data_IF_241142086956
#
_entry.id   IF_241142086956
#
_cell.length_a   1.000
_cell.length_b   1.000
_cell.length_c   1.000
_cell.angle_alpha   90.00
_cell.angle_beta   90.00
_cell.angle_gamma   90.00
#
_symmetry.space_group_name_H-M   'P 1'
#
loop_
_entity.id
_entity.type
_entity.pdbx_description
1 polymer ?
#
# COMPACT_ATOMS: atom_id res chain seq x y z
N UNK A 1 -19.74 32.13 -31.51
CA UNK A 1 -19.75 31.57 -30.45
C UNK A 1 -18.46 30.44 -30.48
N UNK A 2 -17.87 30.36 -29.59
CA UNK A 2 -16.77 29.07 -29.41
C UNK A 2 -17.91 27.98 -28.83
N UNK A 3 -18.03 27.03 -29.38
CA UNK A 3 -18.15 26.05 -28.90
C UNK A 3 -17.98 25.13 -27.85
N UNK A 4 -18.56 25.19 -26.83
CA UNK A 4 -18.29 24.48 -25.58
C UNK A 4 -17.12 23.23 -25.94
N UNK A 5 -16.03 23.58 -25.48
CA UNK A 5 -15.45 21.56 -25.56
C UNK A 5 -15.76 21.55 -24.31
N UNK A 6 -16.72 20.52 -24.10
CA UNK A 6 -16.89 19.52 -23.10
C UNK A 6 -16.05 18.24 -22.55
N UNK A 7 -15.14 18.45 -21.62
CA UNK A 7 -13.79 17.64 -21.18
C UNK A 7 -14.74 16.11 -20.66
N UNK A 8 -15.00 15.15 -21.75
CA UNK A 8 -15.48 13.83 -20.97
C UNK A 8 -14.66 13.39 -19.93
N UNK A 9 -14.72 13.18 -18.58
CA UNK A 9 -14.07 12.99 -17.44
C UNK A 9 -14.25 11.49 -16.76
N UNK A 10 -15.34 10.93 -18.29
CA UNK A 10 -15.45 9.10 -17.99
C UNK A 10 -14.54 8.16 -17.54
N UNK A 11 -13.00 8.50 -17.66
CA UNK A 11 -11.86 7.55 -17.22
C UNK A 11 -11.54 8.07 -16.09
N UNK A 12 -11.82 8.96 -14.84
CA UNK A 12 -11.37 9.11 -13.85
C UNK A 12 -10.97 8.30 -13.02
N UNK A 13 -11.53 6.88 -13.16
CA UNK A 13 -11.71 6.05 -12.23
C UNK A 13 -10.22 5.25 -12.52
N UNK A 14 -9.52 4.82 -11.08
CA UNK A 14 -8.66 4.32 -10.68
C UNK A 14 -8.88 2.82 -10.83
N UNK A 15 -8.10 1.93 -11.51
CA UNK A 15 -7.36 0.95 -12.11
C UNK A 15 -8.01 0.07 -10.36
N UNK A 16 -8.35 -1.14 -10.78
CA UNK A 16 -8.82 -1.76 -8.99
C UNK A 16 -7.74 -2.84 -8.57
N UNK A 17 -6.98 -2.91 -10.02
CA UNK A 17 -5.55 -3.58 -9.28
C UNK A 17 -4.56 -3.25 -10.46
N UNK A 18 -2.94 -3.45 -9.92
CA UNK A 18 -2.34 -2.55 -10.71
C UNK A 18 -1.22 -3.85 -10.61
N UNK A 19 -0.29 -4.35 -11.61
CA UNK A 19 0.71 -4.63 -11.46
C UNK A 19 1.97 -4.60 -11.40
N UNK A 20 2.80 -4.70 -10.07
CA UNK A 20 4.44 -3.98 -9.98
C UNK A 20 5.60 -4.95 -10.13
N UNK A 21 5.95 -4.94 -11.37
CA UNK A 21 7.64 -5.16 -11.50
C UNK A 21 8.59 -4.69 -10.79
N UNK A 22 8.96 -6.04 -9.63
CA UNK A 22 9.83 -5.94 -8.93
C UNK A 22 11.43 -5.31 -9.97
N UNK A 23 12.05 -4.74 -9.44
CA UNK A 23 13.58 -4.04 -9.53
C UNK A 23 14.61 -4.64 -8.70
N UNK A 24 15.60 -5.40 -9.45
CA UNK A 24 16.72 -6.30 -8.81
C UNK A 24 17.68 -5.86 -9.06
N UNK A 25 18.79 -4.66 -8.04
CA UNK A 25 19.83 -4.22 -8.66
C UNK A 25 19.93 -3.19 -10.24
N UNK A 26 18.56 -2.68 -10.02
CA UNK A 26 18.15 -1.94 -11.16
C UNK A 26 18.44 -2.64 -12.46
N UNK A 27 17.70 -3.70 -12.17
CA UNK A 27 16.89 -4.50 -13.45
C UNK A 27 15.86 -5.16 -13.24
N UNK A 28 14.71 -4.95 -14.23
CA UNK A 28 13.43 -5.08 -14.27
C UNK A 28 13.06 -6.71 -14.13
N UNK A 29 12.49 -7.34 -13.26
CA UNK A 29 12.36 -8.88 -12.61
C UNK A 29 11.03 -9.19 -13.63
N UNK A 30 11.05 -10.44 -13.74
CA UNK A 30 9.82 -10.96 -13.97
C UNK A 30 8.99 -11.64 -12.62
N UNK A 31 9.36 -10.92 -12.05
CA UNK A 31 8.62 -11.22 -10.70
C UNK A 31 7.46 -9.66 -10.39
N UNK A 32 6.48 -10.25 -10.23
CA UNK A 32 4.99 -9.26 -10.26
C UNK A 32 4.42 -9.54 -9.33
N UNK A 33 3.91 -8.48 -8.59
CA UNK A 33 3.20 -8.07 -7.73
C UNK A 33 2.00 -7.72 -7.94
N UNK A 34 0.99 -7.59 -7.63
CA UNK A 34 -0.24 -7.32 -7.81
C UNK A 34 -0.83 -7.08 -6.66
N UNK A 35 -1.33 -5.41 -6.68
CA UNK A 35 -1.86 -4.98 -5.70
C UNK A 35 -3.65 -4.12 -6.10
N UNK A 36 -3.94 -4.42 -4.91
CA UNK A 36 -5.70 -3.54 -4.87
C UNK A 36 -5.53 -2.20 -4.96
N UNK A 37 -6.10 -1.67 -6.27
CA UNK A 37 -6.42 -0.22 -6.13
C UNK A 37 -7.51 0.51 -5.26
N UNK A 38 -7.25 1.92 -4.98
CA UNK A 38 -8.28 2.52 -4.40
C UNK A 38 -9.40 1.97 -4.12
N UNK A 39 -10.14 1.69 -5.27
CA UNK A 39 -11.51 1.22 -5.49
C UNK A 39 -11.95 -0.25 -4.94
N UNK A 40 -11.05 -0.92 -4.45
CA UNK A 40 -10.75 -2.91 -4.49
C UNK A 40 -11.66 -2.71 -3.07
N UNK A 41 -12.01 -3.98 -3.00
CA UNK A 41 -12.87 -4.32 -1.53
C UNK A 41 -12.04 -4.13 -0.56
N UNK A 42 -10.80 -4.74 -0.79
CA UNK A 42 -9.39 -5.22 0.48
C UNK A 42 -9.03 -3.84 0.53
N UNK A 43 -8.90 -2.65 -0.31
CA UNK A 43 -7.94 -1.70 0.12
C UNK A 43 -9.55 -0.77 1.33
N UNK A 44 -10.79 -1.01 0.55
CA UNK A 44 -11.66 -0.02 1.55
C UNK A 44 -12.13 -0.84 2.67
N UNK A 45 -11.53 -1.82 3.15
CA UNK A 45 -11.63 -2.61 4.14
C UNK A 45 -10.78 -2.30 4.95
N UNK A 46 -8.88 -2.26 4.85
CA UNK A 46 -7.67 -1.73 5.13
C UNK A 46 -8.36 -0.15 5.38
N UNK A 47 -8.91 0.75 4.50
CA UNK A 47 -9.09 2.30 4.86
C UNK A 47 -10.21 2.32 5.82
N UNK A 48 -11.24 1.52 5.85
CA UNK A 48 -12.12 1.57 6.73
C UNK A 48 -11.92 1.26 8.57
N UNK A 49 -10.82 0.13 8.47
CA UNK A 49 -10.48 -0.40 9.69
C UNK A 49 -9.41 0.43 9.90
N UNK A 50 -8.55 1.28 9.31
CA UNK A 50 -7.63 2.34 9.71
C UNK A 50 -8.17 3.66 10.16
N UNK A 51 -9.27 4.06 10.08
CA UNK A 51 -10.25 5.05 10.36
C UNK A 51 -11.05 5.32 11.46
N UNK A 52 -11.42 3.64 11.59
CA UNK A 52 -11.93 3.42 12.90
C UNK A 52 -10.70 3.83 13.69
N UNK A 53 -9.75 2.98 13.96
CA UNK A 53 -8.66 2.93 14.83
C UNK A 53 -8.39 4.75 15.05
N UNK A 54 -8.05 5.60 13.83
CA UNK A 54 -7.84 7.02 14.34
C UNK A 54 -8.98 7.70 15.15
N UNK A 55 -9.90 7.09 14.86
CA UNK A 55 -11.17 7.48 15.39
C UNK A 55 -11.01 7.46 17.17
N UNK A 56 -10.83 5.88 17.19
CA UNK A 56 -10.71 5.44 18.66
C UNK A 56 -9.63 6.30 19.48
N UNK A 57 -8.50 6.90 18.93
CA UNK A 57 -7.51 7.15 19.26
C UNK A 57 -7.64 8.68 19.97
N UNK A 58 -7.94 9.07 18.59
CA UNK A 58 -8.82 10.98 18.36
C UNK A 58 -9.62 10.88 19.89
N UNK A 59 -10.71 9.99 19.87
CA UNK A 59 -11.44 10.19 21.49
C UNK A 59 -10.84 9.96 22.73
N UNK A 60 -9.87 8.84 22.35
CA UNK A 60 -9.07 9.14 24.08
C UNK A 60 -8.58 9.80 24.44
N UNK A 61 -7.52 10.67 22.96
CA UNK A 61 -7.17 11.57 23.42
C UNK A 61 -7.58 12.95 23.86
N UNK A 62 -9.00 13.36 23.60
CA UNK A 62 -9.81 14.27 24.19
C UNK A 62 -9.99 14.30 25.34
N UNK A 63 -10.81 12.63 25.44
CA UNK A 63 -11.34 12.52 26.97
C UNK A 63 -10.05 12.65 28.09
N UNK A 64 -8.41 12.49 27.70
CA UNK A 64 -7.66 12.47 28.62
C UNK A 64 -7.37 14.51 28.90
N UNK A 65 -7.64 14.92 27.73
CA UNK A 65 -7.64 16.52 27.56
C UNK A 65 -8.39 17.25 28.73
N UNK A 66 -9.71 17.06 28.45
CA UNK A 66 -10.94 16.81 28.99
C UNK A 66 -10.74 16.30 30.55
N UNK A 67 -10.34 15.43 31.11
CA UNK A 67 -9.80 14.97 32.67
C UNK A 67 -8.93 15.44 33.46
N UNK A 68 -8.04 16.76 32.63
CA UNK A 68 -7.21 17.65 32.86
C UNK A 68 -5.40 16.47 33.20
N UNK A 69 -5.62 15.68 32.40
CA UNK A 69 -4.37 14.22 32.72
C UNK A 69 -3.48 14.53 31.44
N UNK A 70 -2.28 14.81 31.47
CA UNK A 70 -1.10 15.17 30.52
C UNK A 70 -1.26 14.07 29.29
N UNK A 71 -1.40 14.09 28.48
CA UNK A 71 -1.27 12.99 27.08
C UNK A 71 0.02 12.67 26.89
N UNK A 72 0.77 11.84 27.15
CA UNK A 72 2.02 11.50 26.68
C UNK A 72 1.73 10.55 25.46
N UNK A 73 2.60 10.96 24.49
CA UNK A 73 2.49 10.26 23.00
C UNK A 73 3.53 9.68 23.13
N UNK A 74 3.32 7.93 22.85
CA UNK A 74 4.05 6.87 22.84
C UNK A 74 5.34 7.11 21.53
N UNK A 75 6.13 7.35 21.32
CA UNK A 75 6.79 7.81 20.30
C UNK A 75 7.36 5.84 19.89
N UNK A 76 6.75 5.97 18.42
CA UNK A 76 6.52 4.60 17.74
C UNK A 76 8.23 4.57 17.51
N UNK A 77 8.82 3.34 17.84
CA UNK A 77 10.04 2.92 17.45
C UNK A 77 10.05 2.59 15.80
N UNK A 78 11.56 2.24 15.28
CA UNK A 78 11.59 2.27 14.41
C UNK A 78 11.17 0.78 13.51
N UNK A 79 11.05 0.11 14.51
CA UNK A 79 10.17 -1.35 13.88
C UNK A 79 8.66 -1.54 13.66
N UNK A 80 8.48 -0.81 15.65
CA UNK A 80 6.86 -0.44 15.15
C UNK A 80 6.01 0.30 14.13
N UNK A 81 6.57 0.79 13.33
CA UNK A 81 6.50 2.02 12.01
C UNK A 81 6.82 1.28 11.35
N UNK A 82 7.63 -0.08 11.06
CA UNK A 82 8.09 -0.81 9.82
C UNK A 82 7.13 -1.72 9.69
N UNK A 83 6.47 -2.72 10.82
CA UNK A 83 5.39 -3.45 11.08
C UNK A 83 4.19 -2.49 10.54
N UNK A 84 3.75 -1.79 11.00
CA UNK A 84 2.73 -0.91 10.20
C UNK A 84 2.34 -0.79 8.55
N UNK A 85 3.79 -0.28 8.29
CA UNK A 85 4.06 -0.60 6.69
C UNK A 85 3.82 -1.36 6.03
N UNK A 86 4.22 -2.82 7.00
CA UNK A 86 4.50 -4.28 6.15
C UNK A 86 2.86 -4.84 6.24
N UNK A 87 2.05 -4.23 7.28
CA UNK A 87 0.68 -4.58 7.51
C UNK A 87 0.10 -3.40 6.27
N UNK A 88 0.14 -2.25 6.11
CA UNK A 88 -0.40 -1.41 4.95
C UNK A 88 -0.13 -2.31 3.67
N UNK A 89 0.96 -2.43 3.48
CA UNK A 89 1.63 -3.25 1.87
C UNK A 89 0.39 -4.58 1.76
N UNK A 90 0.48 -5.34 3.23
CA UNK A 90 0.11 -7.00 2.81
C UNK A 90 -1.35 -7.12 2.49
N UNK A 91 -2.10 -5.64 3.50
CA UNK A 91 -3.23 -5.57 3.31
C UNK A 91 -3.90 -5.22 2.05
N UNK A 92 -3.29 -4.70 1.00
CA UNK A 92 -3.36 -4.14 0.07
C UNK A 92 -2.96 -5.41 -1.45
N UNK A 93 -1.83 -6.09 -0.68
CA UNK A 93 -1.28 -6.93 -1.76
C UNK A 93 -2.92 -8.48 -2.12
N UNK A 94 -2.54 -8.57 -3.28
CA UNK A 94 -3.18 -9.48 -4.25
C UNK A 94 -2.60 -10.86 -3.58
N UNK A 95 -1.69 -10.98 -4.51
CA UNK A 95 -0.17 -11.63 -4.81
C UNK A 95 0.86 -11.38 -5.15
N UNK A 96 1.75 -12.39 -5.49
CA UNK A 96 3.06 -12.41 -6.92
C UNK A 96 2.87 -13.70 -7.53
N UNK A 97 4.02 -13.29 -8.30
CA UNK A 97 4.26 -14.57 -9.62
C UNK A 97 5.24 -15.30 -8.64
N UNK A 98 5.02 -16.43 -8.54
CA UNK A 98 6.21 -17.57 -7.94
C UNK A 98 7.36 -17.34 -8.30
N UNK A 99 8.36 -16.98 -7.17
CA UNK A 99 9.72 -16.62 -7.23
C UNK A 99 10.47 -17.65 -6.61
N UNK A 100 11.46 -17.71 -7.07
CA UNK A 100 13.32 -18.92 -6.23
C UNK A 100 14.20 -17.37 -5.36
N UNK A 101 14.03 -17.49 -4.12
CA UNK A 101 15.07 -16.70 -3.20
C UNK A 101 15.99 -17.75 -2.75
N UNK A 102 16.90 -17.74 -2.43
CA UNK A 102 18.42 -18.34 -1.98
C UNK A 102 18.07 -19.84 -2.49
N UNK A 103 17.68 -20.37 -3.13
CA UNK A 103 17.00 -21.46 -3.59
C UNK A 103 16.13 -22.41 -3.35
N UNK A 104 15.07 -21.61 -2.68
CA UNK A 104 13.98 -21.97 -2.00
C UNK A 104 12.89 -21.13 -3.21
N UNK A 105 11.49 -22.04 -3.36
CA UNK A 105 10.55 -21.17 -4.06
C UNK A 105 9.81 -20.45 -3.03
N UNK A 106 9.76 -19.12 -3.37
CA UNK A 106 8.47 -18.33 -2.64
C UNK A 106 7.55 -18.41 -2.97
N UNK A 107 6.18 -18.97 -3.06
CA UNK A 107 5.06 -18.86 -3.51
C UNK A 107 4.50 -17.44 -2.56
N UNK A 108 3.12 -17.05 -2.96
CA UNK A 108 2.29 -15.96 -2.26
C UNK A 108 1.64 -16.70 -1.28
N UNK A 109 1.97 -15.90 -0.47
CA UNK A 109 1.10 -15.91 1.26
C UNK A 109 1.07 -14.63 1.71
N UNK A 110 0.18 -14.12 2.64
CA UNK A 110 0.46 -13.20 3.39
C UNK A 110 1.21 -13.18 4.45
N UNK A 111 1.56 -14.42 4.72
CA UNK A 111 2.82 -14.73 5.96
C UNK A 111 3.86 -14.50 5.32
N UNK A 112 4.13 -15.42 4.63
CA UNK A 112 5.20 -15.11 2.85
C UNK A 112 5.30 -13.74 2.89
N UNK A 113 4.37 -12.86 2.57
CA UNK A 113 4.62 -11.34 2.11
C UNK A 113 5.08 -10.76 3.76
N UNK A 114 4.64 -11.07 4.80
CA UNK A 114 5.19 -10.61 5.89
C UNK A 114 6.65 -10.51 6.58
N UNK A 115 6.92 -11.71 6.27
CA UNK A 115 8.53 -12.48 6.63
C UNK A 115 9.30 -11.48 5.47
N UNK A 116 8.98 -11.56 4.32
CA UNK A 116 9.76 -10.80 2.95
C UNK A 116 10.24 -9.40 3.39
N UNK A 117 8.97 -8.97 3.67
CA UNK A 117 9.02 -7.55 3.95
C UNK A 117 9.46 -7.11 5.35
N UNK A 118 9.27 -7.31 5.97
CA UNK A 118 9.90 -7.61 7.79
C UNK A 118 12.09 -7.35 7.71
N UNK A 119 12.07 -8.21 6.28
CA UNK A 119 13.55 -8.83 6.64
C UNK A 119 14.40 -7.68 6.02
N UNK A 120 15.17 -6.70 6.82
CA UNK A 120 15.72 -5.79 6.89
C UNK A 120 17.01 -6.05 5.54
N UNK A 121 17.74 -7.33 5.14
CA UNK A 121 18.18 -7.66 4.08
C UNK A 121 17.84 -7.62 2.69
N UNK A 122 16.20 -7.48 2.88
CA UNK A 122 15.30 -6.85 1.53
C UNK A 122 14.46 -5.85 1.18
N UNK A 123 14.95 -4.46 1.67
CA UNK A 123 14.61 -3.46 1.79
C UNK A 123 14.52 -2.86 0.01
N UNK A 124 14.98 -2.98 0.21
CA UNK A 124 14.55 -2.37 -1.83
C UNK A 124 13.66 -3.33 -1.64
N UNK A 125 12.79 -3.96 -1.79
CA UNK A 125 11.65 -4.90 -2.40
C UNK A 125 10.46 -3.76 -1.06
N UNK A 126 10.78 -3.73 -0.06
CA UNK A 126 9.64 -3.14 0.65
C UNK A 126 9.24 -1.50 0.18
N UNK A 127 10.58 -1.02 -0.18
CA UNK A 127 10.56 0.80 -0.58
C UNK A 127 9.81 0.85 -1.68
N UNK A 128 10.02 -0.47 -2.86
CA UNK A 128 9.28 -0.13 -4.13
C UNK A 128 7.86 -0.33 -3.53
N UNK A 129 7.35 -1.42 -3.04
CA UNK A 129 5.76 -1.78 -2.71
C UNK A 129 5.61 -0.28 -2.17
N UNK A 130 5.87 0.45 -0.90
CA UNK A 130 5.48 1.39 -0.36
C UNK A 130 5.34 2.71 -1.70
N UNK A 131 6.26 3.05 -2.29
CA UNK A 131 6.20 3.64 -3.64
C UNK A 131 5.15 3.55 -4.33
N UNK A 132 5.25 2.35 -5.23
CA UNK A 132 4.22 1.86 -5.61
C UNK A 132 2.48 2.05 -5.15
N UNK A 133 2.89 2.17 -4.23
CA UNK A 133 1.13 2.12 -3.26
C UNK A 133 0.72 3.77 -2.72
N UNK A 134 2.09 4.56 -2.91
CA UNK A 134 2.50 5.87 -2.82
C UNK A 134 1.53 7.09 -3.79
N UNK A 135 2.04 6.17 -5.19
CA UNK A 135 2.02 7.25 -6.24
C UNK A 135 0.71 6.73 -7.06
N UNK A 136 0.12 7.74 -6.93
CA UNK A 136 -1.38 7.65 -7.34
C UNK A 136 -1.34 7.34 -9.10
N UNK A 137 -0.14 8.10 -10.07
CA UNK A 137 -0.05 7.27 -11.02
C UNK A 137 -0.20 5.87 -11.16
N UNK A 138 0.25 4.87 -10.36
CA UNK A 138 0.26 3.30 -10.81
C UNK A 138 -1.23 2.62 -10.78
N UNK A 139 -2.10 3.67 -10.37
CA UNK A 139 -4.12 3.26 -10.22
C UNK A 139 -4.15 3.83 -11.92
N UNK A 140 -3.51 5.02 -12.49
CA UNK A 140 -4.35 5.40 -13.20
C UNK A 140 -4.48 4.71 -14.24
N UNK A 141 -5.26 4.18 -15.30
CA UNK A 141 -5.13 4.07 -16.58
C UNK A 141 -4.25 4.78 -17.90
N UNK A 142 -3.51 4.06 -17.91
CA UNK A 142 -3.03 4.98 -19.48
C UNK A 142 -3.91 5.13 -20.31
N UNK A 143 -3.77 6.59 -20.83
CA UNK A 143 -4.59 6.97 -22.05
C UNK A 143 -3.77 5.99 -23.28
N UNK A 144 -4.86 5.33 -24.03
CA UNK A 144 -4.71 4.89 -25.29
C UNK A 144 -4.42 5.92 -26.41
N UNK A 145 -2.56 6.29 -26.22
CA UNK A 145 -2.52 6.61 -27.69
C UNK A 145 -2.70 5.65 -29.11
N UNK A 146 -4.08 5.78 -29.18
CA UNK A 146 -4.41 5.37 -31.12
C UNK A 146 -3.32 5.85 -31.82
#
# INVERSE_FOLDING_TARGET
MKTDEVTELGSLDALDEAPMNVVINGKVTTWVWTFAGPGHEKTVEQTNRIARQRLHEEARKEQAVVNGKKWIAEEPTPDEVREKNVNWIVGRLLGWTPVKIDGEMLTYSEDAARKLLADPRKSAIYVQALEFLAADTSFTPRSATT
#
